data_IF_017696109332
#
_entry.id   IF_017696109332
#
_cell.length_a   1.000
_cell.length_b   1.000
_cell.length_c   1.000
_cell.angle_alpha   90.00
_cell.angle_beta   90.00
_cell.angle_gamma   90.00
#
_symmetry.space_group_name_H-M   'P 1'
#
loop_
_entity.id
_entity.type
_entity.pdbx_description
1 polymer ?
#
# COMPACT_ATOMS: atom_id res chain seq x y z
N UNK A 1 -23.79 -40.10 22.52
CA UNK A 1 -24.15 -38.88 22.35
C UNK A 1 -23.42 -37.86 23.26
N UNK A 2 -22.87 -37.84 24.57
CA UNK A 2 -22.04 -36.88 25.34
C UNK A 2 -20.70 -36.71 25.30
N UNK A 3 -20.22 -38.17 24.55
CA UNK A 3 -18.76 -38.04 24.27
C UNK A 3 -18.04 -37.58 22.70
N UNK A 4 -19.07 -37.52 22.31
CA UNK A 4 -19.19 -36.52 20.76
C UNK A 4 -18.93 -35.33 21.13
N UNK A 5 -19.79 -34.49 21.90
CA UNK A 5 -19.99 -33.69 22.28
C UNK A 5 -18.62 -32.86 22.89
N UNK A 6 -17.97 -33.77 23.98
CA UNK A 6 -16.48 -32.93 24.31
C UNK A 6 -15.79 -33.09 23.46
N UNK A 7 -15.78 -34.11 22.37
CA UNK A 7 -14.98 -33.94 21.41
C UNK A 7 -14.42 -32.71 20.34
N UNK A 8 -16.56 -32.15 19.96
CA UNK A 8 -15.94 -31.11 19.03
C UNK A 8 -15.79 -29.84 20.13
N UNK A 9 -16.47 -29.83 21.27
CA UNK A 9 -15.84 -28.59 22.47
C UNK A 9 -14.13 -28.37 22.08
N UNK A 10 -13.23 -29.21 22.36
CA UNK A 10 -12.02 -29.99 22.24
C UNK A 10 -11.36 -29.76 20.78
N UNK A 11 -11.48 -29.65 19.97
CA UNK A 11 -11.11 -29.63 18.76
C UNK A 11 -11.58 -28.10 18.96
N UNK A 12 -12.92 -27.53 18.82
CA UNK A 12 -13.10 -25.57 18.77
C UNK A 12 -11.84 -25.17 19.86
N UNK A 13 -10.99 -25.23 21.00
CA UNK A 13 -10.37 -24.85 21.79
C UNK A 13 -9.22 -25.01 21.21
N UNK A 14 -9.05 -26.05 20.47
CA UNK A 14 -7.46 -26.26 19.52
C UNK A 14 -7.46 -25.25 18.42
N UNK A 15 -8.74 -24.56 17.88
CA UNK A 15 -8.69 -23.89 16.56
C UNK A 15 -8.77 -22.27 17.04
N UNK A 16 -8.48 -22.11 18.40
CA UNK A 16 -8.84 -20.90 19.06
C UNK A 16 -7.30 -19.59 18.92
N UNK A 17 -6.45 -20.54 18.82
CA UNK A 17 -4.77 -20.26 18.70
C UNK A 17 -4.26 -19.59 17.57
N UNK A 18 -4.70 -18.57 17.16
CA UNK A 18 -3.77 -17.95 15.62
C UNK A 18 -4.38 -16.54 15.33
N UNK A 19 -4.64 -15.28 16.69
CA UNK A 19 -4.74 -14.46 16.51
C UNK A 19 -3.43 -13.89 15.90
N UNK A 20 -3.02 -14.21 14.92
CA UNK A 20 -1.96 -13.28 13.92
C UNK A 20 -2.07 -11.81 14.11
N UNK A 21 -1.56 -11.74 15.22
CA UNK A 21 -1.26 -9.45 15.25
C UNK A 21 -0.41 -9.67 14.66
N UNK A 22 -0.47 -8.96 13.70
CA UNK A 22 0.84 -8.52 12.66
C UNK A 22 1.42 -7.40 13.80
N UNK A 23 2.84 -7.36 13.92
CA UNK A 23 2.86 -6.21 14.80
C UNK A 23 3.55 -5.26 13.43
N UNK A 24 3.09 -4.15 13.14
CA UNK A 24 3.36 -2.95 12.89
C UNK A 24 4.89 -2.71 13.49
N UNK A 25 5.53 -2.55 12.79
CA UNK A 25 6.90 -1.36 13.32
C UNK A 25 6.51 -0.21 13.51
N UNK A 26 6.66 0.71 14.46
CA UNK A 26 6.46 1.61 14.84
C UNK A 26 7.28 2.76 13.80
N UNK A 27 8.60 2.55 13.06
CA UNK A 27 9.29 2.63 12.37
C UNK A 27 10.10 2.32 10.81
N UNK A 28 8.34 1.53 10.52
CA UNK A 28 8.64 1.34 8.88
C UNK A 28 8.21 2.99 8.51
N UNK A 29 9.62 3.23 8.13
CA UNK A 29 9.38 4.78 7.33
C UNK A 29 9.51 4.73 5.90
N UNK A 30 8.41 4.88 5.20
CA UNK A 30 9.00 4.43 3.66
C UNK A 30 9.64 5.95 3.29
N UNK A 31 11.15 6.21 3.61
CA UNK A 31 12.01 6.73 2.74
C UNK A 31 12.13 6.62 1.41
N UNK A 32 11.98 7.88 0.49
CA UNK A 32 12.00 8.16 -0.42
C UNK A 32 13.06 8.89 -1.13
N UNK A 33 13.34 10.20 -0.40
CA UNK A 33 14.72 10.70 -0.84
C UNK A 33 15.65 11.02 0.86
N UNK A 34 16.84 10.65 0.90
CA UNK A 34 17.73 11.08 1.60
C UNK A 34 18.46 12.30 1.99
N UNK A 35 18.52 13.05 2.46
CA UNK A 35 19.13 14.52 2.48
C UNK A 35 20.24 14.67 3.24
N UNK A 36 21.18 15.07 3.18
CA UNK A 36 22.30 15.11 4.06
C UNK A 36 22.21 15.89 5.33
N UNK A 37 21.07 16.71 5.52
CA UNK A 37 20.79 17.05 6.60
C UNK A 37 19.47 17.53 6.50
N UNK A 38 18.94 17.86 7.72
CA UNK A 38 17.28 17.59 7.87
C UNK A 38 16.72 19.33 7.31
N UNK A 39 16.81 19.42 5.99
CA UNK A 39 16.66 20.60 5.27
C UNK A 39 16.69 20.04 4.18
N UNK A 40 14.94 20.38 3.09
CA UNK A 40 14.80 19.85 1.79
C UNK A 40 15.53 20.77 0.80
N UNK A 41 16.09 21.48 1.30
CA UNK A 41 17.61 22.11 0.82
C UNK A 41 18.50 21.92 0.38
N UNK A 42 18.79 20.88 1.64
CA UNK A 42 20.74 20.41 1.47
C UNK A 42 20.51 19.32 0.13
N UNK A 43 21.66 18.98 0.21
CA UNK A 43 21.96 17.91 -0.65
C UNK A 43 21.21 16.30 -0.65
N UNK A 44 21.21 15.66 -2.13
CA UNK A 44 20.21 14.71 -1.86
C UNK A 44 21.42 13.76 -1.85
N UNK A 45 21.51 13.12 -0.81
CA UNK A 45 22.65 11.89 -1.02
C UNK A 45 22.08 10.45 -1.26
N UNK A 46 21.03 10.74 -1.54
CA UNK A 46 20.20 9.32 -2.02
C UNK A 46 18.74 9.45 -2.32
N UNK A 47 18.06 9.08 -3.79
CA UNK A 47 16.81 9.01 -4.10
C UNK A 47 16.80 7.53 -4.43
N UNK A 48 15.04 6.70 -4.12
CA UNK A 48 14.97 6.12 -4.69
C UNK A 48 14.56 5.78 -6.18
N UNK A 49 15.17 5.48 -7.09
CA UNK A 49 14.44 5.22 -7.94
C UNK A 49 13.34 4.12 -7.85
N UNK A 50 12.00 4.55 -8.15
CA UNK A 50 10.75 3.37 -7.88
C UNK A 50 10.18 3.61 -9.55
N UNK A 51 10.23 2.59 -10.43
CA UNK A 51 9.41 2.44 -11.32
C UNK A 51 8.62 1.80 -10.99
N UNK A 52 7.60 2.07 -11.37
CA UNK A 52 6.21 1.42 -11.49
C UNK A 52 5.26 1.39 -13.02
N UNK A 53 5.39 -0.10 -13.56
CA UNK A 53 4.57 -0.48 -14.69
C UNK A 53 2.89 -1.11 -14.60
N UNK A 54 2.41 -0.41 -14.96
CA UNK A 54 1.04 -1.36 -15.10
C UNK A 54 1.40 -2.11 -16.33
N UNK A 55 0.99 -3.54 -16.13
CA UNK A 55 1.07 -4.58 -16.99
C UNK A 55 -0.50 -5.42 -17.25
N UNK A 56 -1.45 -5.21 -16.40
CA UNK A 56 -2.90 -5.77 -16.84
C UNK A 56 -3.83 -5.39 -15.57
N UNK A 57 -5.13 -5.49 -15.84
CA UNK A 57 -6.17 -5.10 -15.40
C UNK A 57 -7.06 -6.30 -14.96
N UNK A 58 -7.86 -6.26 -14.05
CA UNK A 58 -8.50 -7.90 -14.09
C UNK A 58 -9.98 -7.25 -14.12
N UNK A 59 -11.02 -7.99 -15.04
CA UNK A 59 -12.23 -7.85 -15.63
C UNK A 59 -13.19 -6.82 -14.64
N UNK A 60 -13.30 -6.83 -13.09
CA UNK A 60 -13.70 -6.07 -12.59
C UNK A 60 -12.86 -4.32 -11.91
N UNK A 61 -11.94 -4.27 -12.60
CA UNK A 61 -11.01 -3.15 -13.00
C UNK A 61 -10.17 -2.56 -10.87
N UNK A 62 -10.83 -3.93 -9.95
CA UNK A 62 -10.32 -3.36 -9.02
C UNK A 62 -8.55 -4.05 -8.33
N UNK A 63 -8.47 -4.77 -9.40
CA UNK A 63 -7.14 -5.15 -9.66
C UNK A 63 -6.47 -4.90 -10.31
N UNK A 64 -4.91 -4.42 -10.72
CA UNK A 64 -3.95 -3.92 -11.18
C UNK A 64 -2.62 -4.99 -11.28
N UNK A 65 -2.51 -5.61 -12.08
CA UNK A 65 -0.61 -6.13 -12.23
C UNK A 65 0.14 -5.11 -12.41
N UNK A 66 1.00 -4.93 -11.54
CA UNK A 66 2.17 -4.08 -11.70
C UNK A 66 3.00 -4.87 -11.31
N UNK A 67 4.06 -4.28 -12.53
CA UNK A 67 5.86 -4.67 -12.11
C UNK A 67 6.19 -3.12 -11.20
N UNK A 68 7.00 -3.57 -10.15
CA UNK A 68 7.74 -2.39 -9.69
C UNK A 68 9.03 -2.75 -9.54
N UNK A 69 10.15 -2.10 -9.81
CA UNK A 69 11.56 -2.21 -9.77
C UNK A 69 12.15 -1.07 -9.18
N UNK A 70 12.81 -1.33 -8.38
CA UNK A 70 13.29 -0.31 -7.52
C UNK A 70 14.94 -0.93 -6.77
N UNK A 71 16.07 -0.16 -6.99
CA UNK A 71 17.41 -0.36 -6.82
C UNK A 71 17.70 0.29 -5.38
N UNK A 72 18.83 -0.54 -4.74
CA UNK A 72 19.29 -0.50 -3.33
C UNK A 72 20.63 -0.58 -3.78
N UNK A 73 21.40 0.56 -3.55
CA UNK A 73 23.12 0.61 -4.16
C UNK A 73 23.61 -0.15 -5.21
N UNK A 74 24.03 -1.15 -5.06
CA UNK A 74 24.16 -2.29 -6.24
C UNK A 74 23.18 -3.23 -6.65
N UNK A 75 22.10 -3.29 -5.76
CA UNK A 75 21.36 -4.03 -5.74
C UNK A 75 19.60 -3.44 -6.32
N UNK A 76 19.67 -4.18 -7.29
CA UNK A 76 18.10 -4.48 -8.20
C UNK A 76 17.50 -5.10 -7.78
N UNK A 77 15.78 -4.43 -7.74
CA UNK A 77 15.02 -5.24 -7.04
C UNK A 77 13.96 -5.31 -8.22
N UNK A 78 12.96 -6.46 -8.67
CA UNK A 78 11.78 -6.63 -9.50
C UNK A 78 10.71 -7.28 -8.72
N UNK A 79 9.56 -6.95 -8.43
CA UNK A 79 8.22 -7.63 -8.18
C UNK A 79 7.46 -7.06 -9.29
N UNK A 80 6.50 -8.59 -9.49
CA UNK A 80 5.37 -8.60 -10.45
C UNK A 80 4.39 -9.48 -9.38
N UNK A 81 3.17 -8.37 -9.17
CA UNK A 81 2.08 -8.63 -8.50
C UNK A 81 1.03 -8.32 -8.93
N UNK A 82 -0.05 -8.15 -8.00
CA UNK A 82 -1.74 -7.52 -8.43
C UNK A 82 -1.79 -6.63 -6.99
N UNK A 83 -2.31 -5.64 -7.03
CA UNK A 83 -2.28 -4.28 -6.08
C UNK A 83 -3.68 -4.38 -6.41
N UNK A 84 -4.79 -4.04 -5.58
CA UNK A 84 -5.87 -3.65 -5.17
C UNK A 84 -5.22 -1.96 -5.10
N UNK A 85 -6.20 -1.39 -6.30
CA UNK A 85 -6.21 -0.18 -6.66
C UNK A 85 -7.84 -0.05 -6.50
N UNK A 86 -8.28 1.04 -5.47
CA UNK A 86 -9.81 1.26 -5.72
C UNK A 86 -9.41 2.83 -6.47
N UNK A 87 -9.50 2.99 -7.92
CA UNK A 87 -9.15 4.00 -8.61
C UNK A 87 -10.87 4.60 -8.62
N UNK A 88 -11.78 3.85 -8.78
CA UNK A 88 -13.00 4.37 -8.55
C UNK A 88 -13.49 5.15 -7.63
N UNK A 89 -12.81 4.82 -6.64
CA UNK A 89 -12.80 5.99 -4.93
C UNK A 89 -12.10 6.82 -5.45
N UNK A 90 -10.48 7.19 -5.39
CA UNK A 90 -9.68 7.99 -5.68
C UNK A 90 -10.41 8.65 -7.03
N UNK A 91 -11.00 8.69 -7.81
CA UNK A 91 -11.46 9.36 -8.77
C UNK A 91 -12.22 10.13 -8.29
N UNK A 92 -13.48 9.53 -7.64
CA UNK A 92 -14.48 9.65 -7.14
C UNK A 92 -14.53 11.32 -6.30
N UNK A 93 -13.62 10.98 -5.41
CA UNK A 93 -12.85 11.83 -4.09
C UNK A 93 -12.02 13.05 -4.55
N UNK A 94 -11.10 13.00 -6.07
CA UNK A 94 -10.90 14.09 -6.88
C UNK A 94 -11.60 14.86 -7.61
N UNK A 95 -12.70 14.30 -7.82
CA UNK A 95 -13.61 14.97 -8.58
C UNK A 95 -14.96 15.73 -8.04
N UNK A 96 -15.07 15.21 -6.45
CA UNK A 96 -16.07 15.66 -5.57
C UNK A 96 -15.19 17.09 -4.90
N UNK A 97 -13.54 16.94 -4.80
CA UNK A 97 -12.94 17.66 -4.17
C UNK A 97 -12.59 19.03 -5.55
N UNK A 98 -12.77 18.59 -6.71
CA UNK A 98 -13.01 19.56 -7.60
C UNK A 98 -14.26 20.56 -7.42
N UNK A 99 -15.33 19.94 -7.80
CA UNK A 99 -16.30 20.29 -7.49
C UNK A 99 -16.84 21.13 -6.19
N UNK A 100 -16.15 21.28 -5.15
CA UNK A 100 -15.98 22.02 -4.00
C UNK A 100 -15.08 23.09 -3.86
N UNK A 101 -13.90 23.39 -4.78
CA UNK A 101 -13.41 24.49 -5.13
C UNK A 101 -13.56 25.67 -5.40
N UNK A 102 -14.07 26.68 -4.32
CA UNK A 102 -14.50 28.14 -4.78
C UNK A 102 -13.99 28.63 -6.11
N UNK A 103 -14.86 29.11 -7.16
CA UNK A 103 -14.63 30.17 -7.92
C UNK A 103 -13.88 30.95 -7.75
N UNK A 104 -12.49 31.26 -6.92
CA UNK A 104 -12.04 32.20 -6.79
C UNK A 104 -10.49 31.89 -7.40
N UNK A 105 -10.45 32.65 -8.76
CA UNK A 105 -9.19 32.82 -9.33
C UNK A 105 -9.34 33.15 -10.88
N UNK A 106 -10.23 33.78 -11.04
CA UNK A 106 -10.39 34.38 -12.63
C UNK A 106 -10.66 35.91 -12.18
N UNK A 107 -9.82 36.57 -11.93
CA UNK A 107 -9.63 38.29 -12.26
C UNK A 107 -8.40 38.63 -12.09
N UNK A 108 -7.96 39.77 -12.96
CA UNK A 108 -8.46 40.30 -13.85
C UNK A 108 -8.26 40.64 -15.34
#
# INVERSE_FOLDING_TARGET
>A
MKRALSLIIFALILFSSAVFAAKTDPYDIQVKKLYSAPDENSNLVYNIPIEVKLLDISEDSNWYKVKISFSLGPLSYTYVGWAEIPVGEILAARSAKVAKAPLEEQGP
#
